data_IF_369818793702
#
_entry.id   IF_369818793702
#
_cell.length_a   1.000
_cell.length_b   1.000
_cell.length_c   1.000
_cell.angle_alpha   90.00
_cell.angle_beta   90.00
_cell.angle_gamma   90.00
#
_symmetry.space_group_name_H-M   'P 1'
#
loop_
_entity.id
_entity.type
_entity.pdbx_description
1 polymer ?
#
# COMPACT_ATOMS: atom_id res chain seq x y z
N UNK A 1 -19.89 41.07 -43.27
CA UNK A 1 -20.72 41.07 -43.97
C UNK A 1 -20.63 40.68 -45.68
N UNK A 2 -21.49 39.81 -46.00
CA UNK A 2 -22.59 38.41 -45.43
C UNK A 2 -22.45 37.36 -45.60
N UNK A 3 -22.98 36.48 -45.72
CA UNK A 3 -24.70 36.28 -45.09
C UNK A 3 -24.76 34.69 -45.04
N UNK A 4 -25.81 34.55 -44.17
CA UNK A 4 -27.07 33.45 -44.21
C UNK A 4 -27.71 32.63 -45.28
N UNK A 5 -28.22 31.43 -45.04
CA UNK A 5 -29.45 30.83 -45.68
C UNK A 5 -29.19 29.77 -45.10
N UNK A 6 -29.77 28.82 -44.14
CA UNK A 6 -31.04 28.60 -44.04
C UNK A 6 -31.98 27.35 -45.15
N UNK A 7 -31.93 26.36 -44.54
CA UNK A 7 -33.48 25.38 -44.85
C UNK A 7 -33.46 24.17 -44.57
N UNK A 8 -34.27 23.80 -43.79
CA UNK A 8 -35.75 23.43 -43.28
C UNK A 8 -35.98 21.82 -43.60
N UNK A 9 -36.34 20.63 -42.71
CA UNK A 9 -36.73 19.41 -42.43
C UNK A 9 -37.61 19.29 -43.52
N UNK A 10 -37.34 17.77 -43.44
CA UNK A 10 -38.85 17.17 -43.61
C UNK A 10 -38.47 15.71 -42.81
N UNK A 11 -39.75 15.80 -41.76
CA UNK A 11 -40.84 14.35 -41.26
C UNK A 11 -41.05 13.31 -42.52
N UNK A 12 -40.93 12.37 -42.05
CA UNK A 12 -41.70 10.99 -42.58
C UNK A 12 -42.00 10.06 -41.14
N UNK A 13 -43.11 9.85 -41.01
CA UNK A 13 -43.68 9.33 -39.91
C UNK A 13 -43.93 7.60 -40.75
N UNK A 14 -43.63 6.77 -40.27
CA UNK A 14 -43.85 5.44 -41.16
C UNK A 14 -44.36 4.68 -39.68
N UNK A 15 -45.54 4.63 -39.14
CA UNK A 15 -46.57 3.17 -38.68
C UNK A 15 -45.81 1.88 -38.85
N UNK A 16 -45.60 1.14 -38.05
CA UNK A 16 -45.12 -0.03 -38.21
C UNK A 16 -46.35 -0.69 -36.88
N UNK A 17 -46.94 -1.60 -37.36
CA UNK A 17 -48.17 -2.43 -36.55
C UNK A 17 -47.07 -3.69 -35.70
N UNK A 18 -47.68 -3.59 -34.41
CA UNK A 18 -47.44 -4.31 -33.44
C UNK A 18 -47.99 -5.51 -33.48
N UNK A 19 -47.43 -6.44 -33.64
CA UNK A 19 -47.51 -8.02 -33.79
C UNK A 19 -47.64 -8.82 -32.33
N UNK A 20 -48.75 -8.94 -31.87
CA UNK A 20 -48.21 -9.61 -30.50
C UNK A 20 -47.70 -10.79 -30.24
N UNK A 21 -46.99 -11.59 -30.09
CA UNK A 21 -46.34 -12.77 -29.74
C UNK A 21 -46.63 -13.12 -28.46
N UNK A 22 -47.25 -13.70 -27.89
CA UNK A 22 -47.37 -14.22 -26.42
C UNK A 22 -45.94 -15.11 -25.97
N UNK A 23 -45.45 -14.26 -25.01
CA UNK A 23 -44.41 -14.47 -24.12
C UNK A 23 -44.90 -15.99 -23.13
N UNK A 24 -44.30 -16.70 -23.48
CA UNK A 24 -44.13 -18.13 -22.45
C UNK A 24 -43.33 -17.94 -21.55
N UNK A 25 -44.01 -17.84 -20.63
CA UNK A 25 -43.01 -17.62 -19.08
C UNK A 25 -41.85 -19.24 -18.86
N UNK A 26 -40.74 -18.58 -19.33
CA UNK A 26 -39.58 -18.91 -18.44
C UNK A 26 -39.57 -18.36 -17.19
N UNK A 27 -39.76 -19.56 -15.95
CA UNK A 27 -39.34 -19.12 -14.83
C UNK A 27 -37.73 -19.33 -14.91
N UNK A 28 -37.45 -18.12 -15.06
CA UNK A 28 -35.78 -18.32 -14.56
C UNK A 28 -35.81 -18.13 -12.66
N UNK A 29 -35.36 -18.96 -12.56
CA UNK A 29 -34.88 -19.08 -11.18
C UNK A 29 -33.80 -17.75 -10.95
N UNK A 30 -34.42 -16.83 -10.64
CA UNK A 30 -33.86 -15.68 -9.78
C UNK A 30 -32.82 -16.15 -9.04
N UNK A 31 -31.45 -15.85 -8.68
CA UNK A 31 -30.70 -16.09 -8.10
C UNK A 31 -31.17 -14.91 -6.81
N UNK A 32 -31.79 -14.76 -5.82
CA UNK A 32 -31.52 -13.66 -4.87
C UNK A 32 -30.25 -13.16 -4.54
N UNK A 33 -30.52 -11.63 -4.57
CA UNK A 33 -29.45 -10.79 -4.36
C UNK A 33 -28.86 -11.25 -3.48
N UNK A 34 -27.51 -11.73 -3.20
CA UNK A 34 -26.94 -12.29 -2.47
C UNK A 34 -27.05 -11.78 -0.96
N UNK A 35 -27.59 -12.66 -0.07
CA UNK A 35 -27.79 -12.32 1.26
C UNK A 35 -26.40 -11.26 2.07
N UNK A 36 -25.95 -10.44 2.20
CA UNK A 36 -25.20 -9.46 2.92
C UNK A 36 -23.95 -10.59 3.70
N UNK A 37 -23.48 -10.61 3.32
CA UNK A 37 -22.56 -11.40 4.18
C UNK A 37 -22.15 -11.28 5.58
N UNK A 38 -22.61 -10.24 5.90
CA UNK A 38 -22.52 -9.59 7.32
C UNK A 38 -23.76 -8.97 7.55
N UNK A 39 -24.05 -9.80 8.24
CA UNK A 39 -25.67 -9.28 9.06
C UNK A 39 -25.97 -7.76 9.78
N UNK A 40 -26.99 -6.84 9.62
CA UNK A 40 -27.01 -6.09 10.45
C UNK A 40 -26.87 -6.19 11.79
N UNK A 41 -26.98 -6.74 12.81
CA UNK A 41 -26.72 -6.82 14.07
C UNK A 41 -25.05 -7.02 14.23
N UNK A 42 -24.30 -8.03 13.52
CA UNK A 42 -22.89 -8.36 13.44
C UNK A 42 -22.36 -7.01 12.77
N UNK A 43 -22.69 -5.95 11.67
CA UNK A 43 -22.02 -4.58 11.53
C UNK A 43 -21.84 -3.65 12.53
N UNK A 44 -22.99 -3.83 13.56
CA UNK A 44 -23.31 -2.83 14.58
C UNK A 44 -22.48 -3.59 15.79
N UNK A 45 -21.95 -5.03 15.63
CA UNK A 45 -21.20 -5.28 16.78
C UNK A 45 -19.74 -4.75 16.68
N UNK A 46 -19.19 -5.07 14.98
CA UNK A 46 -18.14 -4.81 14.26
C UNK A 46 -17.82 -3.20 14.38
N UNK A 47 -18.61 -2.06 14.52
CA UNK A 47 -18.81 -0.89 13.87
C UNK A 47 -18.44 -0.42 15.87
N UNK A 48 -18.67 -0.86 16.75
CA UNK A 48 -18.53 -0.67 18.69
C UNK A 48 -17.68 -1.37 18.53
N UNK A 49 -16.70 -2.24 18.13
CA UNK A 49 -15.23 -2.35 18.05
C UNK A 49 -14.54 -1.62 17.93
N UNK A 50 -14.90 -1.09 16.90
CA UNK A 50 -13.89 -0.07 15.88
C UNK A 50 -14.20 1.16 16.84
N UNK A 51 -15.14 1.97 17.16
CA UNK A 51 -16.30 2.88 18.16
C UNK A 51 -14.78 3.19 19.30
N UNK A 52 -14.54 2.04 20.02
CA UNK A 52 -13.61 1.89 20.86
C UNK A 52 -12.49 2.10 21.10
N UNK A 53 -12.01 1.48 20.00
CA UNK A 53 -10.73 1.80 19.29
C UNK A 53 -10.58 3.32 19.38
N UNK A 54 -11.35 3.66 18.13
CA UNK A 54 -11.21 5.19 18.13
C UNK A 54 -11.01 6.37 19.99
N UNK A 55 -11.98 5.85 20.67
CA UNK A 55 -12.10 6.26 21.75
C UNK A 55 -10.96 6.06 22.42
N UNK A 56 -10.25 5.43 22.78
CA UNK A 56 -9.24 5.01 23.20
C UNK A 56 -8.16 5.82 23.06
N UNK A 57 -7.83 5.49 21.78
CA UNK A 57 -6.85 6.42 21.45
C UNK A 57 -7.13 7.82 20.71
N UNK A 58 -8.09 8.51 20.75
CA UNK A 58 -8.48 9.55 19.90
C UNK A 58 -8.29 9.29 18.52
N UNK A 59 -8.84 8.67 18.44
CA UNK A 59 -8.45 8.84 16.40
C UNK A 59 -10.12 9.14 16.15
N UNK A 60 -9.72 10.58 15.03
CA UNK A 60 -10.94 11.39 14.34
C UNK A 60 -11.16 10.50 13.17
N UNK A 61 -10.72 9.79 12.41
CA UNK A 61 -11.16 9.26 11.63
C UNK A 61 -10.18 7.50 11.14
N UNK A 62 -11.29 6.96 11.02
CA UNK A 62 -10.84 5.37 10.47
C UNK A 62 -11.67 4.87 9.64
N UNK A 63 -11.26 4.20 8.71
CA UNK A 63 -11.52 3.58 7.03
C UNK A 63 -10.82 2.16 7.73
N UNK A 64 -11.43 1.06 7.44
CA UNK A 64 -11.80 -0.43 6.96
C UNK A 64 -12.17 -1.59 6.44
N UNK A 65 -11.45 -1.94 5.34
CA UNK A 65 -11.89 -3.29 4.27
C UNK A 65 -11.25 -4.56 4.96
N UNK A 66 -12.00 -5.21 4.91
CA UNK A 66 -12.16 -6.45 4.94
C UNK A 66 -12.36 -7.65 3.52
N UNK A 67 -11.94 -8.09 2.94
CA UNK A 67 -11.95 -9.77 2.18
C UNK A 67 -12.00 -10.78 2.79
N UNK A 68 -12.49 -11.61 2.09
CA UNK A 68 -12.29 -12.90 2.26
C UNK A 68 -12.73 -13.97 0.77
N UNK A 69 -11.57 -14.78 1.25
CA UNK A 69 -11.15 -15.68 -0.57
C UNK A 69 -11.65 -15.24 -1.62
N UNK A 70 -10.77 -13.73 -1.59
CA UNK A 70 -10.77 -12.55 -2.94
C UNK A 70 -11.83 -11.26 -3.07
N UNK A 71 -13.01 -11.97 -2.08
CA UNK A 71 -14.18 -10.85 -2.15
C UNK A 71 -14.02 -10.02 -0.96
N UNK A 72 -14.56 -8.60 -1.54
CA UNK A 72 -14.93 -7.51 -0.43
C UNK A 72 -15.75 -7.95 0.19
N UNK A 73 -15.77 -8.24 1.38
CA UNK A 73 -17.04 -8.48 2.31
C UNK A 73 -17.58 -7.42 3.51
N UNK A 74 -16.86 -7.23 4.06
CA UNK A 74 -16.89 -5.76 4.87
C UNK A 74 -15.98 -4.37 4.36
N UNK A 75 -16.83 -3.39 4.53
CA UNK A 75 -16.17 -2.12 4.36
C UNK A 75 -16.66 -0.94 4.93
N UNK A 76 -16.23 0.20 5.74
CA UNK A 76 -16.71 0.83 6.57
C UNK A 76 -15.78 2.12 7.17
N UNK A 77 -16.38 3.04 6.87
CA UNK A 77 -15.78 4.24 7.51
C UNK A 77 -16.26 4.95 8.79
N UNK A 78 -15.52 5.55 9.83
CA UNK A 78 -15.96 5.79 10.47
C UNK A 78 -15.11 7.41 11.30
N UNK A 79 -15.95 8.13 11.47
CA UNK A 79 -15.43 9.11 11.99
C UNK A 79 -15.40 10.54 10.64
N UNK A 80 -14.59 10.92 11.19
CA UNK A 80 -14.06 12.07 10.52
C UNK A 80 -12.59 12.13 9.47
N UNK A 81 -13.17 12.55 7.99
CA UNK A 81 -11.92 12.84 7.36
C UNK A 81 -10.85 14.35 7.67
N UNK A 82 -12.57 15.19 8.23
CA UNK A 82 -11.35 16.48 8.76
C UNK A 82 -12.01 17.40 9.78
N UNK A 83 -11.68 17.11 11.31
CA UNK A 83 -12.28 16.86 12.48
C UNK A 83 -12.60 19.01 12.48
N UNK A 84 -12.02 20.08 11.60
CA UNK A 84 -11.90 21.18 12.00
C UNK A 84 -13.34 21.80 11.20
N UNK A 85 -13.85 21.06 10.07
CA UNK A 85 -14.90 21.23 8.90
C UNK A 85 -15.74 19.83 9.78
N UNK A 86 -16.13 19.30 10.46
CA UNK A 86 -16.92 18.01 10.94
C UNK A 86 -17.25 17.76 9.10
N UNK A 87 -16.10 17.39 8.71
CA UNK A 87 -16.24 16.66 8.09
C UNK A 87 -16.46 15.15 7.53
N UNK A 88 -17.21 14.07 7.18
CA UNK A 88 -17.60 12.72 7.41
C UNK A 88 -16.66 12.38 6.31
N UNK A 89 -15.84 10.88 7.05
CA UNK A 89 -14.90 10.53 6.34
C UNK A 89 -15.76 9.73 5.70
N UNK A 90 -15.77 8.81 4.55
CA UNK A 90 -16.14 8.09 2.85
C UNK A 90 -15.19 7.02 3.31
N UNK A 91 -15.72 6.01 2.15
CA UNK A 91 -14.73 4.62 1.69
C UNK A 91 -14.31 5.36 0.86
N UNK A 92 -14.42 6.03 -0.21
CA UNK A 92 -12.84 6.86 -0.87
C UNK A 92 -12.04 7.69 -0.58
N UNK A 93 -11.99 8.08 1.10
CA UNK A 93 -10.59 8.91 1.25
C UNK A 93 -9.46 8.14 1.56
N UNK A 94 -8.66 8.55 1.02
CA UNK A 94 -7.21 8.78 1.20
C UNK A 94 -6.41 8.71 2.40
N UNK A 95 -5.48 8.00 2.49
CA UNK A 95 -4.93 8.15 3.77
C UNK A 95 -3.12 7.72 3.22
N UNK A 96 -1.98 8.32 3.75
CA UNK A 96 -0.93 8.32 3.61
C UNK A 96 -0.55 7.08 4.87
N UNK A 97 -0.27 5.82 3.68
CA UNK A 97 0.05 4.05 4.06
C UNK A 97 1.03 4.28 4.63
N UNK A 98 2.25 5.31 4.94
CA UNK A 98 3.23 5.10 5.21
C UNK A 98 4.17 3.76 5.11
N UNK A 99 4.70 2.86 5.45
CA UNK A 99 5.48 1.39 5.09
C UNK A 99 4.78 0.73 4.22
N UNK A 100 3.36 0.73 4.55
CA UNK A 100 2.27 -0.30 3.82
C UNK A 100 2.65 0.02 2.46
N UNK A 101 3.52 0.93 1.99
CA UNK A 101 4.00 0.52 0.44
C UNK A 101 4.90 0.04 0.09
N UNK A 102 6.01 -0.77 1.21
CA UNK A 102 6.88 -1.52 0.73
C UNK A 102 6.78 -2.80 0.29
N UNK A 103 5.55 -3.68 0.80
CA UNK A 103 4.73 -4.57 -0.47
C UNK A 103 4.72 -4.21 -1.74
N UNK A 104 3.95 -3.03 -2.20
CA UNK A 104 4.18 -2.83 -3.28
C UNK A 104 5.53 -2.60 -4.26
N UNK A 105 6.56 -2.23 -3.42
CA UNK A 105 7.72 -1.98 -4.20
C UNK A 105 8.45 -3.32 -3.91
N UNK A 106 8.22 -3.72 -3.07
CA UNK A 106 8.69 -5.70 -3.33
C UNK A 106 8.14 -6.26 -4.33
N UNK A 107 6.81 -6.28 -4.47
CA UNK A 107 6.14 -6.96 -5.33
C UNK A 107 6.85 -6.36 -6.88
N UNK A 108 6.93 -5.15 -7.17
CA UNK A 108 7.42 -4.26 -8.08
C UNK A 108 8.87 -4.94 -8.34
N UNK A 109 9.53 -4.99 -7.38
CA UNK A 109 11.06 -6.08 -7.73
C UNK A 109 10.97 -7.07 -8.14
N UNK A 110 10.10 -7.74 -7.46
CA UNK A 110 9.40 -9.22 -8.19
C UNK A 110 9.21 -9.76 -9.55
N UNK A 111 7.86 -8.67 -9.68
CA UNK A 111 7.77 -8.50 -11.17
C UNK A 111 9.02 -8.22 -12.24
N UNK A 112 10.26 -7.82 -12.15
CA UNK A 112 11.11 -7.81 -12.57
C UNK A 112 12.10 -9.00 -12.63
N UNK A 113 12.31 -9.52 -11.44
CA UNK A 113 12.84 -10.72 -11.12
C UNK A 113 11.88 -12.08 -12.01
N UNK A 114 10.71 -11.79 -11.75
CA UNK A 114 9.87 -13.18 -12.62
C UNK A 114 10.43 -12.34 -14.68
N UNK A 115 10.36 -11.63 -14.58
CA UNK A 115 10.51 -11.39 -16.31
C UNK A 115 11.97 -11.75 -16.83
N UNK A 116 12.74 -12.19 -16.00
CA UNK A 116 14.62 -12.18 -15.68
C UNK A 116 14.88 -11.33 -16.59
N UNK A 117 14.70 -9.92 -16.02
CA UNK A 117 15.27 -8.23 -15.93
C UNK A 117 16.05 -7.74 -14.96
N UNK A 118 15.97 -8.53 -13.73
CA UNK A 118 17.01 -8.22 -12.62
C UNK A 118 17.14 -9.52 -11.73
N UNK A 119 18.18 -10.02 -11.14
CA UNK A 119 18.63 -11.37 -10.53
C UNK A 119 18.52 -10.98 -8.84
N UNK A 120 17.81 -11.68 -7.67
CA UNK A 120 17.59 -11.36 -6.51
C UNK A 120 18.76 -10.90 -5.75
N UNK A 121 19.94 -11.43 -6.13
CA UNK A 121 21.34 -11.29 -5.79
C UNK A 121 22.15 -10.69 -6.84
N UNK A 122 21.85 -9.88 -7.19
CA UNK A 122 22.32 -8.71 -8.19
C UNK A 122 23.15 -7.70 -7.50
N UNK A 123 24.19 -7.18 -7.19
CA UNK A 123 25.17 -6.50 -6.53
C UNK A 123 24.08 -5.05 -7.15
N UNK A 124 23.83 -3.88 -6.33
CA UNK A 124 23.25 -2.64 -6.49
C UNK A 124 24.44 -1.75 -6.89
N UNK A 125 25.73 -1.64 -6.14
CA UNK A 125 26.72 -0.26 -6.36
C UNK A 125 28.02 -0.52 -6.78
N UNK A 126 28.59 0.08 -7.55
CA UNK A 126 30.01 -0.80 -8.28
C UNK A 126 29.82 -0.84 -9.33
N UNK A 127 30.83 -1.35 -9.60
CA UNK A 127 31.29 -2.17 -11.47
C UNK A 127 30.13 -2.75 -11.34
N UNK A 128 29.75 -3.17 -12.71
CA UNK A 128 28.93 -4.35 -12.81
C UNK A 128 27.64 -4.33 -12.18
N UNK A 129 27.23 -3.31 -11.15
CA UNK A 129 26.12 -3.39 -10.48
C UNK A 129 24.79 -2.58 -10.73
N UNK A 130 24.02 -2.78 -10.56
CA UNK A 130 22.64 -2.06 -11.08
C UNK A 130 22.39 -0.49 -11.63
N UNK A 131 22.58 -0.22 -9.95
CA UNK A 131 22.77 1.33 -10.56
C UNK A 131 24.33 1.83 -10.85
N UNK A 132 25.14 1.10 -10.94
CA UNK A 132 26.75 1.14 -11.14
C UNK A 132 27.09 2.23 -10.42
N UNK A 133 28.23 3.36 -10.83
CA UNK A 133 28.59 4.74 -10.07
C UNK A 133 27.95 5.91 -10.11
N UNK A 134 26.55 5.54 -10.28
CA UNK A 134 25.84 6.64 -10.40
C UNK A 134 25.58 7.54 -9.49
N UNK A 135 25.42 6.95 -8.29
CA UNK A 135 25.35 7.59 -6.97
C UNK A 135 26.73 7.63 -6.11
N UNK A 136 27.20 8.51 -5.13
CA UNK A 136 28.27 8.65 -4.22
C UNK A 136 29.35 8.75 -4.91
N UNK A 137 30.57 8.91 -4.45
CA UNK A 137 32.20 9.16 -4.81
C UNK A 137 32.71 7.99 -4.75
N UNK A 138 33.18 7.38 -5.60
CA UNK A 138 34.43 6.25 -5.95
C UNK A 138 35.51 6.60 -5.56
N UNK A 139 36.38 5.66 -4.73
CA UNK A 139 36.00 4.25 -4.31
C UNK A 139 35.28 4.70 -3.34
N UNK A 140 33.92 3.75 -3.36
CA UNK A 140 32.99 3.59 -2.01
C UNK A 140 33.62 3.66 -1.03
N UNK A 141 32.51 3.39 0.64
CA UNK A 141 32.76 3.31 1.59
C UNK A 141 32.95 1.62 1.83
N UNK A 142 33.67 1.19 2.51
CA UNK A 142 33.75 -0.16 3.12
C UNK A 142 31.92 -1.16 2.86
N UNK A 143 32.24 -2.23 2.03
CA UNK A 143 30.86 -3.02 1.76
C UNK A 143 29.61 -2.50 0.97
N UNK A 144 30.09 -1.25 0.63
CA UNK A 144 28.51 -1.00 -0.07
C UNK A 144 28.50 -1.64 -1.49
N UNK A 145 29.60 -1.99 -2.10
CA UNK A 145 29.60 -3.15 -3.35
C UNK A 145 29.02 -4.26 -3.31
N UNK A 146 29.11 -4.80 -2.26
CA UNK A 146 28.07 -5.83 -1.62
C UNK A 146 26.96 -5.86 -1.71
N UNK A 147 26.58 -4.62 -1.48
CA UNK A 147 24.88 -5.01 -1.05
C UNK A 147 24.28 -5.56 -2.46
N UNK A 148 22.94 -6.57 -2.07
CA UNK A 148 22.77 -7.17 -3.16
C UNK A 148 21.23 -6.33 -2.79
N UNK A 149 20.40 -6.88 -4.13
CA UNK A 149 18.31 -6.74 -3.99
C UNK A 149 18.33 -7.15 -2.52
N UNK A 150 18.58 -8.34 -2.54
CA UNK A 150 17.99 -8.97 -1.26
C UNK A 150 18.09 -8.69 -0.28
N UNK A 151 19.49 -7.95 -0.21
CA UNK A 151 19.66 -7.46 1.36
C UNK A 151 18.75 -6.32 1.82
N UNK A 152 19.03 -5.43 0.53
CA UNK A 152 17.73 -4.25 1.08
C UNK A 152 16.42 -4.72 1.35
N UNK A 153 15.91 -5.83 0.67
CA UNK A 153 14.31 -5.75 0.42
C UNK A 153 14.17 -6.66 1.84
N UNK A 154 15.41 -7.07 2.14
CA UNK A 154 15.09 -7.98 3.66
C UNK A 154 15.80 -7.12 4.90
N UNK A 155 15.84 -5.91 5.06
CA UNK A 155 16.49 -5.22 5.48
C UNK A 155 17.42 -5.64 6.34
N UNK A 156 19.14 -6.35 5.58
CA UNK A 156 20.23 -6.62 5.73
C UNK A 156 21.45 -6.21 5.44
N UNK A 157 21.30 -4.75 4.71
CA UNK A 157 22.11 -3.73 3.88
C UNK A 157 23.48 -3.64 4.83
N UNK A 158 23.28 -3.68 6.04
CA UNK A 158 24.54 -3.53 6.77
C UNK A 158 24.70 -2.13 7.76
N UNK A 159 23.14 -1.26 7.46
CA UNK A 159 23.18 -0.23 8.07
C UNK A 159 22.19 0.60 7.72
N UNK A 160 22.33 2.14 7.74
CA UNK A 160 21.13 2.78 7.28
C UNK A 160 19.70 2.56 7.96
N UNK A 161 19.48 2.32 9.48
CA UNK A 161 18.13 2.11 10.16
C UNK A 161 17.77 2.88 10.34
N UNK A 162 16.66 2.50 10.71
CA UNK A 162 15.36 3.83 10.95
C UNK A 162 15.26 3.86 12.69
N UNK A 163 16.36 3.11 12.89
CA UNK A 163 15.80 3.69 14.71
C UNK A 163 17.07 4.60 15.17
N UNK A 164 18.03 5.56 14.38
CA UNK A 164 19.08 6.52 15.27
C UNK A 164 18.63 7.68 13.89
N UNK A 165 19.27 7.47 13.09
CA UNK A 165 19.97 8.39 12.02
C UNK A 165 18.94 7.90 10.42
N UNK A 166 18.12 8.01 10.52
CA UNK A 166 17.41 7.35 8.98
C UNK A 166 17.72 8.39 7.62
N UNK A 167 18.43 8.35 6.90
CA UNK A 167 18.62 9.27 5.86
C UNK A 167 17.13 9.56 5.25
N UNK A 168 16.33 9.29 5.07
CA UNK A 168 15.12 9.78 4.68
C UNK A 168 14.49 10.38 5.29
N UNK A 169 14.87 10.81 6.74
CA UNK A 169 14.03 12.25 7.16
C UNK A 169 15.28 12.90 7.61
N UNK A 170 16.43 13.18 7.27
CA UNK A 170 17.27 13.95 7.15
C UNK A 170 17.41 14.66 5.73
N UNK A 171 17.98 15.88 5.75
CA UNK A 171 18.14 17.11 4.16
C UNK A 171 16.69 16.57 3.64
N UNK A 172 15.49 17.52 4.41
CA UNK A 172 14.48 17.61 3.55
C UNK A 172 14.80 18.19 2.09
N UNK A 173 15.45 19.19 1.58
CA UNK A 173 15.49 19.53 0.69
C UNK A 173 16.16 18.84 -0.56
N UNK A 174 16.99 17.64 -0.25
CA UNK A 174 17.46 17.03 -0.95
C UNK A 174 16.47 16.01 -1.79
N UNK A 175 16.62 16.00 -2.80
CA UNK A 175 15.95 15.13 -4.22
C UNK A 175 16.39 13.68 -3.70
N UNK A 176 15.83 12.63 -4.32
CA UNK A 176 16.28 11.43 -4.39
C UNK A 176 17.88 10.97 -4.28
N UNK A 177 18.60 11.76 -5.89
CA UNK A 177 19.97 11.39 -6.48
C UNK A 177 20.73 12.03 -5.38
N UNK A 178 20.44 13.29 -4.76
CA UNK A 178 21.27 13.72 -3.84
C UNK A 178 21.21 13.25 -2.48
N UNK A 179 19.95 12.86 -2.28
CA UNK A 179 20.05 12.31 -0.60
C UNK A 179 20.79 11.19 -0.63
N UNK A 180 20.89 9.79 -1.82
CA UNK A 180 21.39 9.07 -2.10
C UNK A 180 23.10 8.85 -1.79
N UNK A 181 23.13 9.97 -3.18
CA UNK A 181 25.12 10.29 -2.91
C UNK A 181 25.31 10.37 -1.76
N UNK A 182 24.34 11.61 -0.90
CA UNK A 182 25.17 12.13 0.59
C UNK A 182 25.21 11.31 1.67
N UNK A 183 24.19 9.91 1.24
CA UNK A 183 24.08 8.70 2.22
C UNK A 183 25.47 8.10 1.89
N UNK A 184 25.43 7.59 0.67
CA UNK A 184 27.07 7.34 0.52
C UNK A 184 28.34 7.22 0.81
N UNK A 185 28.53 8.94 0.90
CA UNK A 185 29.42 9.40 1.14
C UNK A 185 29.92 9.72 2.78
N UNK A 186 29.00 9.62 3.39
CA UNK A 186 28.61 10.27 4.55
C UNK A 186 28.36 9.38 5.60
N UNK A 187 27.58 8.37 5.20
CA UNK A 187 27.01 7.20 6.31
C UNK A 187 27.77 5.99 5.87
N UNK A 188 29.06 5.67 6.76
CA UNK A 188 29.18 4.27 6.62
C UNK A 188 28.26 3.18 6.94
N UNK A 189 28.30 2.12 6.70
CA UNK A 189 27.58 0.95 7.12
C UNK A 189 28.32 0.06 8.61
N UNK A 190 27.43 -0.11 9.38
CA UNK A 190 27.61 -0.30 10.79
C UNK A 190 28.35 -2.18 10.31
N UNK A 191 27.99 -2.73 9.53
CA UNK A 191 28.04 -4.26 9.39
C UNK A 191 27.96 -4.91 7.84
N UNK A 192 28.78 -5.67 8.06
CA UNK A 192 28.56 -6.43 6.62
C UNK A 192 27.34 -6.86 6.47
N UNK A 193 27.20 -6.44 5.15
CA UNK A 193 25.50 -6.71 4.16
C UNK A 193 25.15 -8.26 4.36
N UNK A 194 24.44 -8.74 4.89
CA UNK A 194 23.68 -9.87 5.17
C UNK A 194 23.70 -10.29 6.87
N UNK A 195 24.34 -9.81 7.49
CA UNK A 195 25.09 -10.06 8.63
C UNK A 195 23.83 -10.06 10.31
N UNK A 196 23.23 -8.82 9.72
CA UNK A 196 22.18 -8.10 10.69
C UNK A 196 21.13 -7.88 10.24
N UNK A 197 20.05 -7.55 10.65
CA UNK A 197 18.55 -7.00 10.71
C UNK A 197 18.32 -5.85 10.43
N UNK A 198 18.73 -4.62 10.17
CA UNK A 198 17.95 -3.32 10.97
C UNK A 198 17.29 -2.85 9.49
N UNK A 199 15.92 -2.61 9.91
CA UNK A 199 14.96 -1.69 9.47
C UNK A 199 15.30 -0.46 8.59
N UNK A 200 15.61 -0.58 7.02
CA UNK A 200 15.66 0.89 6.31
C UNK A 200 14.95 1.08 5.60
N UNK A 201 14.68 2.80 5.65
CA UNK A 201 14.03 3.20 4.85
C UNK A 201 14.47 3.55 3.43
N UNK A 202 15.96 4.01 3.43
CA UNK A 202 16.68 4.36 2.63
C UNK A 202 17.09 3.01 1.72
N UNK A 203 17.46 1.86 2.34
CA UNK A 203 17.29 0.69 1.61
C UNK A 203 15.76 0.50 0.62
N UNK A 204 14.92 0.72 0.67
CA UNK A 204 13.51 0.91 -0.11
C UNK A 204 13.71 2.13 -0.99
N UNK A 205 14.02 3.55 -0.44
CA UNK A 205 14.47 4.34 -1.56
C UNK A 205 15.44 4.07 -2.43
N UNK A 206 16.68 3.16 -2.31
CA UNK A 206 17.23 2.62 -3.23
C UNK A 206 16.26 1.71 -4.37
N UNK A 207 15.61 0.72 -3.39
CA UNK A 207 14.72 -0.34 -4.28
C UNK A 207 14.39 0.76 -5.31
N UNK A 208 13.80 1.81 -5.21
CA UNK A 208 12.83 2.20 -5.98
C UNK A 208 13.48 2.88 -7.64
N UNK A 209 14.86 3.43 -7.18
CA UNK A 209 15.46 3.70 -8.34
C UNK A 209 16.06 2.26 -8.75
N UNK A 210 16.52 1.20 -8.28
CA UNK A 210 16.53 0.17 -9.21
C UNK A 210 15.58 0.17 -9.80
N UNK A 211 14.09 -0.20 -9.76
CA UNK A 211 13.05 -0.29 -10.86
C UNK A 211 13.13 1.08 -11.65
N UNK A 212 13.42 2.01 -11.44
CA UNK A 212 13.36 3.02 -12.28
C UNK A 212 14.50 2.89 -13.56
N UNK A 213 15.91 2.24 -12.95
CA UNK A 213 16.70 2.00 -13.69
C UNK A 213 17.03 0.69 -14.56
N UNK A 214 16.07 -0.49 -13.92
CA UNK A 214 15.19 -1.30 -14.98
C UNK A 214 14.76 -1.37 -15.66
N UNK A 215 13.40 -0.37 -15.86
CA UNK A 215 12.44 -0.21 -16.43
C UNK A 215 12.24 1.01 -17.17
N UNK A 216 13.44 1.91 -17.11
CA UNK A 216 13.19 2.85 -18.00
C UNK A 216 12.10 4.08 -17.40
N UNK A 217 11.37 3.90 -16.59
CA UNK A 217 10.25 4.50 -15.84
C UNK A 217 10.29 5.17 -14.33
N UNK A 218 9.85 6.29 -14.38
CA UNK A 218 9.56 6.81 -12.83
C UNK A 218 8.93 5.78 -12.13
N UNK A 219 9.34 5.44 -10.85
CA UNK A 219 8.76 4.39 -10.19
C UNK A 219 7.39 4.45 -9.46
N UNK A 220 6.78 5.62 -9.70
CA UNK A 220 5.67 5.90 -9.19
C UNK A 220 4.62 5.31 -10.66
N UNK A 221 4.66 5.48 -11.66
CA UNK A 221 4.17 5.17 -12.95
C UNK A 221 4.31 3.65 -13.55
N UNK A 222 5.66 3.11 -13.08
CA UNK A 222 6.11 1.37 -13.17
C UNK A 222 5.08 1.24 -12.04
N UNK A 223 4.81 1.31 -10.92
CA UNK A 223 4.09 0.91 -9.95
C UNK A 223 2.62 0.78 -10.04
N UNK A 224 2.37 1.74 -10.80
CA UNK A 224 0.91 2.15 -11.33
C UNK A 224 0.11 1.30 -11.93
N UNK A 225 1.09 1.31 -13.28
CA UNK A 225 0.85 0.50 -14.15
C UNK A 225 0.80 -1.12 -14.37
N UNK A 226 2.36 -1.59 -13.93
CA UNK A 226 2.54 -2.95 -13.85
C UNK A 226 2.13 -3.61 -12.56
N UNK A 227 1.71 -2.96 -11.88
CA UNK A 227 1.41 -3.79 -10.50
C UNK A 227 -0.33 -3.44 -9.69
N UNK A 228 -0.43 -2.52 -9.31
CA UNK A 228 -1.56 -1.49 -8.88
C UNK A 228 -2.87 -1.86 -9.60
N UNK A 229 -2.63 -0.76 -11.63
CA UNK A 229 -3.49 -1.31 -12.08
C UNK A 229 -3.56 -2.66 -12.65
N UNK A 230 -3.09 -3.58 -12.62
CA UNK A 230 -3.36 -5.14 -12.56
C UNK A 230 -4.12 -5.71 -11.72
N UNK A 231 -4.07 -4.95 -10.31
CA UNK A 231 -4.75 -5.42 -9.43
C UNK A 231 -6.27 -4.56 -9.27
N UNK A 232 -6.46 -4.05 -10.57
CA UNK A 232 -7.87 -3.43 -10.74
C UNK A 232 -7.60 -2.01 -9.68
N UNK A 233 -6.73 -1.40 -8.95
CA UNK A 233 -6.71 -0.16 -8.14
C UNK A 233 -6.19 1.09 -9.19
N UNK A 234 -6.92 1.89 -9.15
CA UNK A 234 -6.47 3.16 -9.94
C UNK A 234 -6.62 4.12 -9.23
N UNK A 235 -6.58 4.48 -7.93
CA UNK A 235 -6.69 5.75 -7.37
C UNK A 235 -5.50 6.07 -6.30
N UNK A 236 -4.62 5.28 -6.22
CA UNK A 236 -3.76 5.27 -5.63
C UNK A 236 -2.92 6.54 -6.15
N UNK A 237 -2.25 7.16 -5.18
CA UNK A 237 -1.57 8.11 -5.79
C UNK A 237 -0.04 8.46 -4.85
N UNK A 238 1.04 8.86 -4.97
CA UNK A 238 2.03 9.57 -4.20
C UNK A 238 1.56 10.77 -3.56
N UNK A 239 1.59 10.91 -2.57
CA UNK A 239 1.08 11.88 -1.28
C UNK A 239 2.18 13.20 -1.87
N UNK A 240 1.50 14.60 -1.39
CA UNK A 240 2.42 15.62 -1.35
C UNK A 240 2.84 15.92 0.59
N UNK A 241 3.47 17.34 0.43
CA UNK A 241 4.66 17.14 1.61
C UNK A 241 3.57 18.57 2.67
N UNK A 242 3.25 19.09 2.42
CA UNK A 242 2.19 19.87 3.25
C UNK A 242 0.77 19.90 3.40
N UNK A 243 0.06 20.62 3.96
CA UNK A 243 -1.77 20.77 4.26
C UNK A 243 -1.75 21.35 2.58
N UNK A 244 -0.99 22.82 2.12
CA UNK A 244 -1.53 22.81 1.09
C UNK A 244 -1.88 22.06 -0.35
N UNK A 245 -0.43 20.90 -0.67
CA UNK A 245 -0.40 19.86 -1.77
C UNK A 245 -1.41 18.84 -1.45
N UNK A 246 -2.14 18.60 -0.04
CA UNK A 246 -3.30 17.51 0.22
C UNK A 246 -4.22 18.05 -1.30
N UNK A 247 -4.38 16.59 -1.76
CA UNK A 247 -5.80 16.06 -2.40
C UNK A 247 -7.06 16.09 -1.83
N UNK A 248 -7.60 16.75 -3.06
CA UNK A 248 -9.35 17.10 -2.39
C UNK A 248 -9.70 15.69 -1.05
N UNK A 249 -9.44 14.41 -1.95
CA UNK A 249 -10.07 13.31 -1.38
C UNK A 249 -9.48 12.41 -0.24
N UNK A 250 -7.93 13.17 -0.01
CA UNK A 250 -6.86 12.64 0.96
C UNK A 250 -7.80 13.54 2.76
N UNK A 251 -7.29 12.69 3.60
CA UNK A 251 -7.97 13.00 4.71
C UNK A 251 -6.79 14.34 5.56
N UNK A 252 -7.37 14.92 6.16
CA UNK A 252 -6.19 15.98 7.33
C UNK A 252 -6.11 14.84 8.59
N UNK A 253 -4.22 14.96 8.32
CA UNK A 253 -3.91 14.12 9.49
C UNK A 253 -3.46 14.97 10.58
N UNK A 254 -3.70 14.52 12.32
CA UNK A 254 -3.72 14.47 13.45
C UNK A 254 -2.67 13.82 13.89
N UNK A 255 -1.02 14.32 13.80
CA UNK A 255 -0.20 14.67 14.94
C UNK A 255 -0.34 14.69 16.61
N UNK A 256 -0.05 13.77 17.21
CA UNK A 256 -0.27 13.65 18.59
C UNK A 256 0.71 14.21 19.72
N UNK A 257 1.05 14.77 20.75
CA UNK A 257 2.04 14.80 21.35
C UNK A 257 3.38 15.64 20.76
N UNK A 258 2.45 16.26 20.02
CA UNK A 258 3.40 17.90 18.89
C UNK A 258 3.84 17.24 17.93
N UNK A 259 3.53 16.36 17.40
CA UNK A 259 4.01 15.81 16.09
C UNK A 259 3.49 16.66 15.14
N UNK A 260 4.11 17.37 13.96
CA UNK A 260 3.75 18.04 12.59
C UNK A 260 3.54 16.92 11.97
N UNK A 261 2.01 16.53 11.05
CA UNK A 261 2.34 15.98 10.14
C UNK A 261 2.55 15.79 9.02
N UNK A 262 3.16 17.73 8.72
CA UNK A 262 3.48 18.04 7.60
C UNK A 262 4.26 18.40 7.12
N UNK A 263 5.54 18.21 8.10
CA UNK A 263 6.92 18.54 8.51
C UNK A 263 7.63 17.59 8.29
N UNK A 264 7.13 16.38 6.50
CA UNK A 264 7.84 15.73 6.27
C UNK A 264 8.39 15.87 4.08
N UNK A 265 9.32 15.16 4.10
CA UNK A 265 9.58 14.92 2.46
C UNK A 265 8.70 14.18 2.09
N UNK A 266 7.81 13.69 2.02
CA UNK A 266 7.02 12.61 2.02
C UNK A 266 6.87 12.22 0.25
N UNK A 267 6.74 13.18 -0.58
CA UNK A 267 7.14 12.61 -1.89
C UNK A 267 8.36 12.09 -2.57
N UNK A 268 9.72 12.49 -1.59
CA UNK A 268 10.67 11.51 -1.47
C UNK A 268 10.43 10.11 -1.27
N UNK A 269 9.35 9.97 -0.02
CA UNK A 269 9.39 8.88 0.17
C UNK A 269 8.72 7.46 -0.81
N UNK A 270 8.43 7.89 -2.01
CA UNK A 270 7.64 7.26 -2.71
C UNK A 270 7.98 5.48 -2.93
N UNK A 271 9.06 4.97 -2.55
CA UNK A 271 8.99 3.89 -2.65
C UNK A 271 9.05 2.72 -1.39
N UNK A 272 8.80 3.89 -0.34
CA UNK A 272 8.93 2.92 1.18
C UNK A 272 7.81 3.98 1.92
N UNK A 273 7.54 5.32 1.78
CA UNK A 273 6.18 5.55 2.24
C UNK A 273 5.25 6.64 1.86
N UNK A 274 5.52 6.78 0.82
CA UNK A 274 4.75 7.80 0.09
C UNK A 274 3.00 7.78 -0.48
N UNK A 275 3.02 6.75 -0.23
CA UNK A 275 1.52 5.74 -1.17
C UNK A 275 0.18 6.86 -0.56
N UNK A 276 -0.82 7.01 -1.48
CA UNK A 276 -1.77 7.54 -1.10
C UNK A 276 -2.84 6.15 -1.14
N UNK A 277 -3.96 5.86 -0.55
CA UNK A 277 -4.96 4.92 -0.65
C UNK A 277 -6.58 4.82 0.36
N UNK A 278 -7.07 4.22 -0.42
CA UNK A 278 -8.10 3.73 0.41
C UNK A 278 -8.02 2.41 1.07
N UNK A 279 -8.49 1.98 2.15
CA UNK A 279 -8.44 0.45 2.58
C UNK A 279 -8.78 -0.57 1.52
N UNK A 280 -10.12 -0.07 0.83
CA UNK A 280 -10.09 -1.24 -0.39
C UNK A 280 -9.00 -1.41 -1.71
N UNK A 281 -8.11 0.01 -1.71
CA UNK A 281 -6.99 -0.51 -2.82
C UNK A 281 -6.30 -1.04 -2.12
N UNK A 282 -5.99 -1.46 -1.40
CA UNK A 282 -4.87 -2.12 -0.43
C UNK A 282 -5.55 -3.59 -0.44
N UNK A 283 -6.97 -3.79 -0.04
CA UNK A 283 -7.05 -5.22 -0.19
C UNK A 283 -7.39 -5.62 -1.59
N UNK A 284 -7.66 -4.91 -2.78
CA UNK A 284 -7.62 -5.50 -4.11
C UNK A 284 -6.26 -5.82 -4.69
N UNK A 285 -5.00 -5.02 -3.88
CA UNK A 285 -3.85 -5.45 -4.38
C UNK A 285 -3.20 -6.65 -2.86
N UNK A 286 -4.01 -7.28 -2.58
CA UNK A 286 -3.64 -7.84 -1.77
C UNK A 286 -3.93 -9.37 -2.13
N UNK A 287 -5.61 -9.17 -2.35
CA UNK A 287 -6.14 -10.33 -2.91
C UNK A 287 -5.43 -10.76 -4.10
N UNK A 288 -4.60 -10.17 -5.17
CA UNK A 288 -3.50 -10.33 -6.40
C UNK A 288 -2.04 -10.90 -5.85
N UNK A 289 -1.82 -10.78 -4.70
CA UNK A 289 -0.67 -11.77 -4.43
C UNK A 289 -0.75 -11.90 -3.09
N UNK A 290 -1.73 -12.52 -2.64
CA UNK A 290 -1.64 -13.45 -1.63
C UNK A 290 -1.74 -14.75 -1.62
N UNK A 291 -1.08 -15.41 -2.85
CA UNK A 291 -1.52 -16.76 -2.83
C UNK A 291 -2.52 -17.64 -3.43
N UNK A 292 -3.57 -17.21 -3.09
CA UNK A 292 -4.71 -17.74 -3.23
C UNK A 292 -4.97 -18.08 -4.30
N UNK A 293 -6.16 -19.27 -4.93
CA UNK A 293 -6.64 -19.26 -6.33
C UNK A 293 -7.95 -19.22 -6.36
N UNK A 294 -8.42 -17.86 -5.47
CA UNK A 294 -9.71 -17.12 -5.11
C UNK A 294 -9.91 -16.23 -6.35
N UNK A 295 -8.51 -15.20 -6.35
CA UNK A 295 -8.30 -14.30 -7.03
C UNK A 295 -7.24 -14.67 -8.48
N UNK A 296 -7.04 -14.25 -9.57
CA UNK A 296 -5.83 -14.40 -10.50
C UNK A 296 -4.57 -13.53 -9.74
N UNK A 297 -3.48 -14.46 -9.38
CA UNK A 297 -2.24 -13.39 -8.67
C UNK A 297 -1.63 -12.70 -10.09
N UNK A 298 -1.08 -11.85 -9.87
CA UNK A 298 -0.26 -11.24 -10.59
C UNK A 298 1.17 -11.62 -10.67
N UNK A 299 1.46 -12.32 -9.97
CA UNK A 299 2.53 -12.78 -9.90
C UNK A 299 2.82 -14.68 -9.56
N UNK A 300 3.45 -14.83 -10.45
CA UNK A 300 3.29 -16.92 -10.00
C UNK A 300 4.03 -17.29 -8.41
N UNK A 301 3.16 -18.86 -8.21
CA UNK A 301 3.29 -18.64 -6.90
C UNK A 301 4.57 -19.21 -6.87
N UNK A 302 5.79 -19.49 -7.39
CA UNK A 302 7.18 -19.85 -6.94
C UNK A 302 7.64 -18.18 -6.13
N UNK A 303 7.14 -17.39 -7.24
CA UNK A 303 7.56 -15.96 -6.88
C UNK A 303 7.08 -15.43 -5.85
N UNK A 304 6.02 -15.67 -5.46
CA UNK A 304 5.15 -15.35 -4.23
C UNK A 304 5.95 -15.67 -2.85
N UNK A 305 5.77 -17.16 -3.20
CA UNK A 305 6.54 -17.82 -2.13
C UNK A 305 7.93 -17.27 -2.13
N UNK A 306 8.68 -17.23 -2.46
CA UNK A 306 10.06 -16.43 -2.66
C UNK A 306 10.34 -14.95 -2.28
N UNK A 307 8.86 -14.47 -2.39
CA UNK A 307 9.22 -13.02 -1.87
C UNK A 307 8.54 -13.03 -0.41
N UNK A 308 7.79 -14.38 -0.20
CA UNK A 308 7.21 -14.01 1.39
C UNK A 308 7.54 -15.29 2.35
N UNK A 309 8.81 -15.94 1.71
CA UNK A 309 9.54 -16.77 2.87
C UNK A 309 10.90 -15.69 3.37
N UNK A 310 10.93 -15.86 4.57
CA UNK A 310 11.78 -14.55 5.68
C UNK A 310 12.98 -15.37 5.35
N UNK A 311 14.26 -14.63 5.19
CA UNK A 311 15.97 -14.67 5.05
C UNK A 311 15.90 -15.57 6.61
N UNK A 312 17.44 -16.09 6.35
CA UNK A 312 17.82 -16.53 7.80
C UNK A 312 18.49 -15.81 8.71
N UNK A 313 18.60 -14.17 8.61
CA UNK A 313 19.02 -13.46 9.62
C UNK A 313 17.77 -13.28 10.62
N UNK A 314 16.88 -12.77 10.15
CA UNK A 314 15.27 -12.52 10.81
C UNK A 314 13.96 -13.07 9.89
N UNK A 315 14.01 -14.11 10.32
CA UNK A 315 12.91 -15.13 10.73
C UNK A 315 11.11 -14.73 10.70
N UNK A 316 10.65 -13.38 11.08
CA UNK A 316 10.33 -12.77 11.18
C UNK A 316 9.17 -11.54 9.77
N UNK A 317 10.57 -11.90 8.99
CA UNK A 317 10.69 -10.40 8.43
C UNK A 317 10.92 -10.66 7.00
N UNK A 318 10.74 -11.11 6.05
CA UNK A 318 10.65 -11.64 4.32
C UNK A 318 11.13 -10.48 3.51
N UNK A 319 10.56 -10.26 2.45
CA UNK A 319 10.81 -9.32 0.91
C UNK A 319 9.88 -8.46 1.27
N UNK A 320 9.79 -7.46 1.73
CA UNK A 320 8.95 -6.11 2.45
C UNK A 320 7.77 -6.70 3.12
N UNK A 321 7.74 -8.10 3.71
CA UNK A 321 6.64 -8.43 4.50
C UNK A 321 7.12 -8.80 5.67
N UNK A 322 6.42 -8.33 6.77
CA UNK A 322 6.22 -9.06 8.28
C UNK A 322 5.49 -10.24 8.12
N UNK A 323 5.97 -11.29 8.35
CA UNK A 323 5.46 -12.74 8.65
C UNK A 323 5.60 -13.90 9.38
N UNK A 324 4.91 -14.63 10.06
CA UNK A 324 5.18 -15.53 11.28
C UNK A 324 4.70 -17.15 10.75
N UNK A 325 4.95 -18.12 11.57
CA UNK A 325 4.43 -19.62 11.43
C UNK A 325 3.23 -20.17 11.19
N UNK A 326 2.39 -18.74 11.38
CA UNK A 326 0.69 -19.89 10.56
C UNK A 326 0.56 -18.84 9.15
N UNK A 327 1.34 -18.58 8.65
CA UNK A 327 2.05 -18.13 7.22
C UNK A 327 1.27 -16.76 6.57
N UNK A 328 0.78 -16.18 8.22
CA UNK A 328 0.39 -14.99 7.82
C UNK A 328 0.96 -13.79 7.16
N UNK A 329 1.14 -12.74 6.57
CA UNK A 329 1.73 -11.66 6.04
C UNK A 329 1.16 -10.42 6.16
N UNK A 330 2.26 -9.61 6.48
CA UNK A 330 1.45 -7.99 7.19
C UNK A 330 2.49 -7.02 6.66
N UNK A 331 1.88 -5.93 6.70
CA UNK A 331 3.11 -4.57 6.71
C UNK A 331 2.06 -3.72 7.54
N UNK A 332 2.37 -3.23 8.67
CA UNK A 332 2.23 -1.42 9.38
C UNK A 332 2.93 -0.18 8.78
N UNK A 333 2.57 0.60 8.84
CA UNK A 333 2.93 2.08 8.75
C UNK A 333 2.23 2.93 9.48
N UNK A 334 3.41 3.41 9.83
CA UNK A 334 3.65 4.63 10.58
C UNK A 334 4.56 6.19 10.28
N UNK A 335 3.80 7.13 10.53
CA UNK A 335 4.53 8.49 10.38
C UNK A 335 3.50 9.67 11.44
N UNK A 336 4.12 10.43 11.67
CA UNK A 336 2.92 11.50 12.10
C UNK A 336 1.79 11.93 11.89
N UNK A 337 0.91 11.77 12.59
CA UNK A 337 -0.82 11.73 12.17
C UNK A 337 -1.44 10.53 11.08
N UNK A 338 -0.69 9.50 10.84
CA UNK A 338 -1.09 8.16 10.57
C UNK A 338 -0.48 6.85 11.55
N UNK A 339 -1.70 5.82 11.17
CA UNK A 339 -1.45 4.81 11.62
C UNK A 339 -2.16 3.66 10.65
N UNK A 340 -1.33 2.49 10.42
CA UNK A 340 -1.80 1.89 9.14
C UNK A 340 -1.25 0.61 9.31
N UNK A 341 -2.22 -0.55 8.54
CA UNK A 341 -1.87 -1.91 8.73
C UNK A 341 -2.58 -2.69 7.48
N UNK A 342 -2.05 -3.55 6.99
CA UNK A 342 -2.18 -4.10 5.69
C UNK A 342 -2.15 -5.89 6.02
N UNK A 343 -2.74 -6.54 6.19
CA UNK A 343 -2.78 -7.99 6.84
C UNK A 343 -3.05 -9.10 5.25
N UNK A 344 -2.77 -10.27 5.38
CA UNK A 344 -3.26 -11.28 4.68
C UNK A 344 -3.34 -12.46 5.68
N UNK A 345 -4.35 -13.42 5.87
CA UNK A 345 -4.15 -14.35 6.57
C UNK A 345 -4.13 -15.70 5.95
N UNK A 346 -3.24 -16.92 6.58
CA UNK A 346 -3.44 -17.90 6.09
C UNK A 346 -5.04 -19.11 6.31
N UNK A 347 -5.93 -18.43 6.58
CA UNK A 347 -7.29 -18.79 6.45
C UNK A 347 -8.07 -17.94 6.08
N UNK A 348 -7.77 -16.87 4.52
CA UNK A 348 -8.43 -16.94 3.05
C UNK A 348 -8.86 -15.40 3.74
N UNK A 349 -8.31 -14.36 5.17
CA UNK A 349 -8.79 -13.16 5.40
C UNK A 349 -7.74 -12.21 4.28
N UNK A 350 -7.66 -11.23 4.07
CA UNK A 350 -7.08 -9.77 3.63
C UNK A 350 -8.00 -8.73 4.41
N UNK A 351 -7.24 -8.06 4.50
CA UNK A 351 -7.29 -6.64 5.47
C UNK A 351 -6.92 -5.56 5.63
N UNK A 352 -7.13 -4.55 5.52
CA UNK A 352 -6.63 -3.09 5.49
C UNK A 352 -7.25 -2.26 6.58
N UNK A 353 -6.38 -1.35 7.73
CA UNK A 353 -7.35 -0.52 8.19
C UNK A 353 -6.04 0.77 8.50
N UNK A 354 -6.96 2.13 8.20
CA UNK A 354 -6.06 3.07 8.14
C UNK A 354 -6.98 4.53 9.15
N UNK A 355 -6.28 4.80 9.90
CA UNK A 355 -6.44 5.79 10.96
C UNK A 355 -5.48 7.30 10.44
N UNK A 356 -6.40 8.42 10.65
CA UNK A 356 -5.79 9.89 10.59
C UNK A 356 -4.94 10.25 11.58
N UNK A 357 -4.20 9.24 12.35
CA UNK A 357 -3.80 9.94 13.39
C UNK A 357 -2.57 8.96 14.14
N UNK A 358 -1.30 9.16 14.40
CA UNK A 358 -0.83 8.34 15.60
C UNK A 358 -0.23 8.58 16.61
N UNK A 359 -0.45 7.75 18.02
CA UNK A 359 -0.05 8.12 19.28
C UNK A 359 1.05 7.25 19.44
N UNK A 360 2.46 8.13 19.51
CA UNK A 360 3.43 7.39 20.12
C UNK A 360 3.51 6.93 21.13
N UNK A 361 3.99 5.99 21.51
CA UNK A 361 4.06 5.27 22.98
C UNK A 361 3.18 4.17 23.53
N UNK A 362 3.28 3.83 24.58
CA UNK A 362 2.35 3.05 25.41
C UNK A 362 1.17 3.60 25.42
N UNK A 363 -0.07 2.29 25.40
CA UNK A 363 -0.44 1.70 24.69
C UNK A 363 -0.09 1.59 22.98
N UNK A 364 0.35 0.62 22.19
CA UNK A 364 1.01 0.48 20.64
C UNK A 364 -0.65 0.96 20.08
N UNK A 365 -0.58 1.50 19.74
CA UNK A 365 -1.92 2.27 18.86
C UNK A 365 -1.74 1.47 17.77
N UNK A 366 -0.41 1.09 16.53
CA UNK A 366 -0.43 0.17 15.84
C UNK A 366 -0.76 -1.73 15.93
N UNK A 367 -0.44 -1.96 17.40
CA UNK A 367 -0.51 -3.21 17.97
C UNK A 367 -2.09 -3.58 18.13
N UNK A 368 -2.53 -2.58 18.42
CA UNK A 368 -4.05 -2.25 18.83
C UNK A 368 -4.75 -2.04 17.93
N UNK A 369 -4.59 -1.41 16.64
CA UNK A 369 -5.28 -1.50 15.30
C UNK A 369 -5.15 -2.76 14.98
N UNK A 370 -3.91 -3.46 14.47
CA UNK A 370 -4.26 -5.02 14.21
C UNK A 370 -4.99 -6.05 15.16
N UNK A 371 -5.33 -5.62 16.47
CA UNK A 371 -6.20 -6.69 17.47
C UNK A 371 -7.65 -6.17 17.15
N UNK A 372 -7.67 -4.63 16.80
CA UNK A 372 -9.31 -4.13 16.81
C UNK A 372 -10.14 -5.19 15.21
N UNK A 373 -9.17 -5.01 14.30
CA UNK A 373 -9.61 -6.00 13.32
C UNK A 373 -9.70 -7.49 13.56
N UNK A 374 -9.21 -8.27 13.95
CA UNK A 374 -8.96 -9.89 14.50
C UNK A 374 -10.50 -9.74 15.43
N UNK A 375 -11.05 -8.38 15.87
CA UNK A 375 -11.97 -8.69 17.02
C UNK A 375 -13.07 -8.34 16.51
N UNK A 376 -13.34 -7.50 15.13
CA UNK A 376 -14.29 -6.98 14.27
C UNK A 376 -14.29 -8.69 13.43
N UNK A 377 -13.64 -9.27 13.02
CA UNK A 377 -13.67 -10.48 12.15
C UNK A 377 -14.64 -11.66 13.17
N UNK A 378 -13.99 -11.51 14.39
CA UNK A 378 -14.57 -12.49 15.69
C UNK A 378 -15.84 -12.22 16.04
N UNK A 379 -16.85 -11.21 15.58
CA UNK A 379 -17.43 -10.68 15.81
C UNK A 379 -18.79 -11.37 14.34
N UNK A 380 -18.54 -11.94 13.74
CA UNK A 380 -19.13 -12.52 12.81
C UNK A 380 -19.38 -14.10 12.86
N UNK A 381 -20.64 -14.72 12.97
CA UNK A 381 -20.67 -15.88 13.51
C UNK A 381 -20.00 -17.33 12.29
N UNK A 382 -20.88 -16.69 11.04
CA UNK A 382 -20.17 -17.43 9.56
C UNK A 382 -20.07 -16.76 8.65
N UNK A 383 -18.74 -16.98 8.28
CA UNK A 383 -18.62 -15.75 7.08
C UNK A 383 -18.42 -17.26 5.54
N UNK A 384 -19.12 -16.29 4.62
CA UNK A 384 -20.21 -17.07 3.62
C UNK A 384 -19.23 -16.79 2.43
N UNK A 385 -18.14 -16.88 2.32
CA UNK A 385 -17.32 -16.42 1.25
C UNK A 385 -16.29 -18.28 0.58
#
# INVERSE_FOLDING_TARGET
MPDVTRRVAIKRILSASVLAVPFSGVSGCGKSPAEDEVSAPEREEMAAVATAFMRKFDVPGLSVAIARNGRVVYENPFGESNRESAERLTVSNLFRIASVTKPITATSIFALIERGKLGQHDKVFGDGGVLGTRFGTVPYEKWVEEITIDQLLTHTCGGWDNSNDDPMFENPGMGHAQLITWTLDTKALKNPPGMHYAYSNFGYCVLGRVIEQISGRPYRDFAQEEILGRCGVRDMRIAGNTLEERLPEEVIYYGQNGENPYDMNVTRMDSHGGWLAAPRDLVLFLNHVDGFKSTPNILKPDTIKAMTTPGPVNSSYARGWAVNNAPNWWHNGSFPGTTTIMVRTASGFCWAALANTRKPGQPDIGLALDNMVWDMVRKVSAWHA
#
